data_IF_470462139930
#
_entry.id   IF_470462139930
#
_cell.length_a   1.000
_cell.length_b   1.000
_cell.length_c   1.000
_cell.angle_alpha   90.00
_cell.angle_beta   90.00
_cell.angle_gamma   90.00
#
_symmetry.space_group_name_H-M   'P 1'
#
loop_
_entity.id
_entity.type
_entity.pdbx_description
1 polymer ?
#
# COMPACT_ATOMS: atom_id res chain seq x y z
N UNK A 1 1.94 -10.98 40.62
CA UNK A 1 1.47 -11.57 39.41
C UNK A 1 1.42 -10.93 37.94
N UNK A 2 2.09 -11.59 37.28
CA UNK A 2 2.71 -11.00 35.99
C UNK A 2 2.13 -10.59 34.87
N UNK A 3 1.01 -9.92 34.79
CA UNK A 3 -0.03 -9.39 33.88
C UNK A 3 0.28 -9.33 32.93
N UNK A 4 0.80 -10.17 31.91
CA UNK A 4 0.94 -10.35 30.36
C UNK A 4 0.10 -10.06 29.56
N UNK A 5 -0.52 -8.64 29.10
CA UNK A 5 -1.17 -8.13 28.36
C UNK A 5 -1.26 -8.85 27.32
N UNK A 6 -2.65 -9.86 26.62
CA UNK A 6 -2.24 -10.40 25.62
C UNK A 6 -2.73 -9.77 24.39
N UNK A 7 -1.64 -9.22 23.85
CA UNK A 7 -1.32 -8.27 22.29
C UNK A 7 -2.24 -8.78 21.50
N UNK A 8 -3.30 -8.02 21.41
CA UNK A 8 -3.94 -9.02 19.90
C UNK A 8 -3.34 -8.72 18.81
N UNK A 9 -2.77 -10.09 18.30
CA UNK A 9 -2.09 -10.43 16.95
C UNK A 9 -2.57 -9.17 16.12
N UNK A 10 -3.89 -9.49 16.35
CA UNK A 10 -4.93 -8.68 15.07
C UNK A 10 -4.69 -7.31 14.72
N UNK A 11 -4.09 -6.25 15.41
CA UNK A 11 -3.58 -4.77 15.94
C UNK A 11 -2.67 -4.70 15.21
N UNK A 12 -1.28 -5.78 15.95
CA UNK A 12 0.21 -5.66 14.46
C UNK A 12 -0.12 -6.10 13.26
N UNK A 13 -1.25 -6.76 12.65
CA UNK A 13 -1.25 -7.23 11.71
C UNK A 13 -1.32 -5.85 10.69
N UNK A 14 -0.15 -5.38 9.82
CA UNK A 14 -0.62 -4.48 8.59
C UNK A 14 -1.44 -4.89 7.80
N UNK A 15 -2.82 -4.05 8.11
CA UNK A 15 -3.89 -3.94 6.93
C UNK A 15 -3.09 -4.16 5.68
N UNK A 16 -3.31 -5.37 5.29
CA UNK A 16 -2.91 -5.56 3.74
C UNK A 16 -4.29 -5.92 3.20
N UNK A 17 -4.60 -5.01 1.77
CA UNK A 17 -5.61 -5.26 1.18
C UNK A 17 -5.04 -5.79 -0.49
N UNK A 18 -5.52 -7.42 -1.00
CA UNK A 18 -5.46 -7.86 -1.90
C UNK A 18 -3.75 -8.00 -2.31
N UNK A 19 -3.23 -8.26 -1.03
CA UNK A 19 -1.65 -8.57 -0.73
C UNK A 19 -0.85 -7.23 -1.21
N UNK A 20 -1.62 -6.49 -0.73
CA UNK A 20 -0.80 -4.49 -0.97
C UNK A 20 -1.08 -3.81 0.43
N UNK A 21 -0.18 -3.09 0.98
CA UNK A 21 -0.72 -1.95 2.05
C UNK A 21 -1.77 -1.42 1.71
N UNK A 22 -2.56 -1.47 2.55
CA UNK A 22 -3.88 -0.27 1.90
C UNK A 22 -3.92 0.65 1.55
N UNK A 23 -2.84 1.33 2.17
CA UNK A 23 -2.59 2.86 1.77
C UNK A 23 -2.25 3.09 0.63
N UNK A 24 -1.28 2.24 -0.35
CA UNK A 24 -0.33 1.72 -1.77
C UNK A 24 -2.16 1.25 -2.04
N UNK A 25 -2.55 0.49 -1.94
CA UNK A 25 -3.69 0.00 -2.42
C UNK A 25 -4.71 1.42 -3.42
N UNK A 26 -5.21 1.73 -2.38
CA UNK A 26 -5.98 2.83 -2.50
C UNK A 26 -5.68 4.30 -2.90
N UNK A 27 -3.83 4.63 -2.85
CA UNK A 27 -3.57 5.84 -3.94
C UNK A 27 -3.55 4.82 -5.31
N UNK A 28 -2.96 3.62 -5.45
CA UNK A 28 -2.76 3.38 -7.29
C UNK A 28 -4.45 3.32 -7.28
N UNK A 29 -5.54 3.44 -6.40
CA UNK A 29 -6.84 3.24 -7.18
C UNK A 29 -7.46 4.38 -7.31
N UNK A 30 -7.09 4.95 -6.79
CA UNK A 30 -8.05 6.80 -6.95
C UNK A 30 -7.00 7.23 -7.92
N UNK A 31 -5.55 7.11 -8.17
CA UNK A 31 -5.23 7.99 -9.00
C UNK A 31 -4.87 7.36 -10.57
N UNK A 32 -6.13 5.88 -10.50
CA UNK A 32 -6.45 5.26 -11.79
C UNK A 32 -7.41 6.21 -11.86
N UNK A 33 -8.73 6.06 -11.11
CA UNK A 33 -9.27 6.84 -11.40
C UNK A 33 -9.54 8.31 -11.86
N UNK A 34 -8.78 9.32 -11.48
CA UNK A 34 -8.52 10.73 -12.01
C UNK A 34 -7.77 10.12 -13.23
N UNK A 35 -6.90 9.72 -13.16
CA UNK A 35 -6.47 9.29 -14.42
C UNK A 35 -7.29 8.87 -15.77
N UNK A 36 -8.09 8.13 -15.60
CA UNK A 36 -9.23 7.88 -16.53
C UNK A 36 -10.36 9.21 -16.60
N UNK A 37 -10.79 9.76 -15.76
CA UNK A 37 -11.41 10.95 -15.63
C UNK A 37 -10.52 12.60 -16.53
N UNK A 38 -9.49 12.52 -16.24
CA UNK A 38 -8.67 13.49 -17.09
C UNK A 38 -8.53 13.30 -18.33
N UNK A 39 -8.11 12.08 -19.35
CA UNK A 39 -7.68 11.74 -20.55
C UNK A 39 -9.09 10.89 -21.13
N UNK A 40 -10.09 10.71 -20.19
CA UNK A 40 -11.57 10.16 -21.21
C UNK A 40 -11.32 9.03 -21.29
N UNK A 41 -10.20 8.00 -20.98
CA UNK A 41 -9.88 7.18 -22.05
C UNK A 41 -9.50 6.16 -21.24
N UNK A 42 -10.18 4.67 -20.99
CA UNK A 42 -10.42 3.40 -20.36
C UNK A 42 -8.81 2.79 -20.65
N UNK A 43 -8.07 3.17 -21.73
CA UNK A 43 -6.58 2.34 -22.14
C UNK A 43 -5.50 2.85 -20.82
N UNK A 44 -6.04 4.05 -20.51
CA UNK A 44 -5.09 4.21 -19.19
C UNK A 44 -5.04 3.72 -17.89
N UNK A 45 -5.97 2.60 -17.80
CA UNK A 45 -5.89 1.58 -17.02
C UNK A 45 -4.58 0.29 -16.96
N UNK A 46 -4.27 0.12 -18.34
CA UNK A 46 -2.95 -0.63 -18.56
C UNK A 46 -1.89 -0.29 -17.64
N UNK A 47 -1.57 0.72 -17.93
CA UNK A 47 -0.44 1.04 -16.85
C UNK A 47 -0.27 1.18 -15.47
N UNK A 48 -1.39 1.15 -14.89
CA UNK A 48 -1.81 1.18 -13.69
C UNK A 48 -1.98 -0.40 -12.84
N UNK A 49 -2.44 -1.12 -13.93
CA UNK A 49 -2.15 -2.79 -14.15
C UNK A 49 -1.41 -3.42 -13.59
N UNK A 50 -0.57 -2.82 -14.76
CA UNK A 50 1.06 -3.26 -15.12
C UNK A 50 1.60 -3.05 -13.58
N UNK A 51 1.83 -2.09 -12.97
CA UNK A 51 2.40 -0.74 -12.00
C UNK A 51 1.78 -2.09 -10.49
N UNK A 52 0.62 -1.96 -10.55
CA UNK A 52 0.18 -3.21 -9.28
C UNK A 52 0.36 -4.05 -9.27
N UNK A 53 0.45 -4.91 -10.79
CA UNK A 53 1.30 -7.01 -10.52
C UNK A 53 2.44 -6.34 -10.49
N UNK A 54 3.37 -5.35 -10.73
CA UNK A 54 5.23 -4.68 -10.26
C UNK A 54 4.99 -5.30 -8.31
N UNK A 55 4.24 -4.64 -7.99
CA UNK A 55 4.01 -3.95 -6.93
C UNK A 55 3.40 -4.82 -5.97
N UNK A 56 2.59 -6.11 -6.22
CA UNK A 56 2.31 -7.27 -5.80
C UNK A 56 3.28 -8.17 -5.68
N UNK A 57 4.10 -8.36 -6.79
CA UNK A 57 4.78 -9.43 -7.04
C UNK A 57 6.21 -9.04 -6.03
N UNK A 58 6.49 -7.86 -5.96
CA UNK A 58 7.47 -7.40 -4.39
C UNK A 58 7.10 -7.80 -3.04
N UNK A 59 5.61 -7.10 -3.09
CA UNK A 59 4.86 -7.51 -1.84
C UNK A 59 4.96 -8.99 -1.35
N UNK A 60 4.55 -9.91 -2.57
CA UNK A 60 4.86 -11.14 -1.87
C UNK A 60 5.86 -11.68 -1.61
N UNK A 61 7.04 -11.25 -2.49
CA UNK A 61 8.61 -11.43 -2.00
C UNK A 61 9.24 -11.42 -0.56
N UNK A 62 8.62 -9.85 -0.35
CA UNK A 62 9.12 -9.03 1.04
C UNK A 62 7.93 -8.41 1.20
N UNK A 63 6.98 -8.63 2.49
CA UNK A 63 5.71 -7.54 2.80
C UNK A 63 6.05 -6.20 3.58
N UNK A 64 7.29 -6.73 4.48
CA UNK A 64 7.62 -5.01 5.02
C UNK A 64 8.36 -4.07 3.95
N UNK A 65 8.80 -4.50 2.87
CA UNK A 65 9.75 -3.82 2.08
C UNK A 65 9.10 -2.46 1.93
N UNK A 66 7.51 -2.50 1.30
CA UNK A 66 7.16 -1.60 0.43
C UNK A 66 6.31 -0.62 1.91
N UNK A 67 6.40 -1.76 2.99
CA UNK A 67 5.38 -0.83 4.29
C UNK A 67 6.89 0.12 4.62
N UNK A 68 8.30 -0.52 4.95
CA UNK A 68 9.29 0.09 5.64
C UNK A 68 9.53 1.52 4.06
N UNK A 69 9.10 1.50 2.98
CA UNK A 69 9.35 2.62 2.30
C UNK A 69 8.53 3.55 2.08
N UNK A 70 6.96 3.12 2.52
CA UNK A 70 6.45 4.70 2.97
C UNK A 70 6.64 4.96 4.01
N UNK A 71 6.81 4.10 5.25
CA UNK A 71 7.13 4.64 6.11
C UNK A 71 8.58 5.78 6.25
N UNK A 72 9.77 5.20 5.68
CA UNK A 72 10.64 6.44 5.40
C UNK A 72 10.15 7.39 4.51
N UNK A 73 9.17 7.62 3.99
CA UNK A 73 8.95 8.82 2.27
C UNK A 73 8.12 9.34 3.61
N UNK A 74 7.46 9.51 4.19
CA UNK A 74 6.45 9.71 5.56
C UNK A 74 7.42 10.75 6.22
N UNK A 75 8.47 9.63 6.85
CA UNK A 75 9.20 10.28 8.13
C UNK A 75 9.87 11.31 7.82
N UNK A 76 10.19 12.02 6.35
CA UNK A 76 11.22 12.73 5.35
C UNK A 76 10.21 14.36 5.72
N UNK A 77 8.86 13.77 6.28
CA UNK A 77 7.93 15.05 6.36
C UNK A 77 7.53 15.36 7.86
N UNK A 78 7.73 14.44 8.77
CA UNK A 78 7.40 15.00 10.44
C UNK A 78 7.83 15.64 11.32
N UNK A 79 9.75 15.43 10.45
CA UNK A 79 10.67 16.12 11.34
C UNK A 79 11.09 17.38 11.07
N UNK A 80 9.98 18.42 10.63
CA UNK A 80 9.81 19.80 10.57
C UNK A 80 8.50 20.47 11.30
#
# INVERSE_FOLDING_TARGET
MNTKMPLYRGMTIDKTVRGLPRNIFYSLCMAGIISVAVFNNIYILIPFLLIYFILRTINKKDSKMLENFIRRSLKKYISY
#
